data_IF_100832816007
#
_entry.id   IF_100832816007
#
_cell.length_a   1.000
_cell.length_b   1.000
_cell.length_c   1.000
_cell.angle_alpha   90.00
_cell.angle_beta   90.00
_cell.angle_gamma   90.00
#
_symmetry.space_group_name_H-M   'P 1'
#
loop_
_entity.id
_entity.type
_entity.pdbx_description
1 polymer ?
#
# COMPACT_ATOMS: atom_id res chain seq x y z
N UNK A 1 -3.22 26.06 -16.30
CA UNK A 1 -3.79 24.93 -15.76
C UNK A 1 -4.97 23.93 -16.35
N UNK A 2 -4.82 22.71 -16.77
CA UNK A 2 -5.74 21.70 -17.48
C UNK A 2 -6.26 20.58 -16.56
N UNK A 3 -7.50 21.17 -17.12
CA UNK A 3 -8.54 20.42 -15.75
C UNK A 3 -8.41 18.46 -16.17
N UNK A 4 -7.96 17.89 -15.37
CA UNK A 4 -8.54 16.47 -15.59
C UNK A 4 -9.75 16.15 -15.84
N UNK A 5 -10.54 15.68 -17.02
CA UNK A 5 -11.44 15.29 -16.90
C UNK A 5 -11.62 13.78 -17.01
N UNK A 6 -12.21 13.41 -15.49
CA UNK A 6 -12.24 11.96 -15.15
C UNK A 6 -14.14 11.33 -16.59
N UNK A 7 -14.15 10.23 -16.82
CA UNK A 7 -15.36 10.05 -17.46
C UNK A 7 -15.43 8.72 -16.78
N UNK A 8 -16.91 8.88 -16.13
CA UNK A 8 -17.11 7.49 -15.37
C UNK A 8 -18.56 7.19 -16.28
N UNK A 9 -18.40 5.72 -16.78
CA UNK A 9 -19.70 5.16 -17.50
C UNK A 9 -20.80 4.72 -16.42
N UNK A 10 -22.13 5.37 -16.33
CA UNK A 10 -22.58 5.30 -15.23
C UNK A 10 -23.29 4.18 -15.88
N UNK A 11 -22.96 2.50 -15.61
CA UNK A 11 -24.09 1.87 -15.62
C UNK A 11 -24.49 1.68 -14.20
N UNK A 12 -25.68 2.15 -14.14
CA UNK A 12 -26.54 2.17 -12.63
C UNK A 12 -27.04 0.80 -12.09
N UNK A 13 -26.27 -0.27 -12.36
CA UNK A 13 -26.87 -1.57 -11.36
C UNK A 13 -26.52 -0.78 -9.74
N UNK A 14 -27.40 -1.43 -8.89
CA UNK A 14 -27.26 -0.75 -8.25
C UNK A 14 -26.89 -2.03 -6.77
N UNK A 15 -25.33 -2.02 -7.25
CA UNK A 15 -24.80 -3.59 -6.15
C UNK A 15 -24.73 -2.97 -5.12
N UNK A 16 -24.94 -3.75 -4.09
CA UNK A 16 -25.18 -3.42 -2.58
C UNK A 16 -23.79 -2.56 -1.53
N UNK A 17 -24.08 -2.05 -0.36
CA UNK A 17 -23.37 -1.31 -0.11
C UNK A 17 -21.87 -2.13 -0.17
N UNK A 18 -20.93 -1.49 -0.75
CA UNK A 18 -19.46 -1.80 -0.88
C UNK A 18 -18.41 -1.38 -0.12
N UNK A 19 -17.18 -2.36 0.36
CA UNK A 19 -16.28 -1.50 0.90
C UNK A 19 -15.14 -1.81 -0.44
N UNK A 20 -14.05 -1.18 0.30
CA UNK A 20 -12.53 -1.23 -0.06
C UNK A 20 -12.32 -0.50 -1.58
N UNK A 21 -13.32 0.66 -1.93
CA UNK A 21 -13.40 0.76 -3.08
C UNK A 21 -12.90 2.34 -2.71
N UNK A 22 -11.80 3.06 -3.46
CA UNK A 22 -11.57 4.45 -3.81
C UNK A 22 -12.55 5.13 -4.49
N UNK A 23 -12.99 5.98 -3.94
CA UNK A 23 -14.30 7.02 -4.10
C UNK A 23 -13.66 8.67 -4.48
N UNK A 24 -12.62 8.58 -3.84
CA UNK A 24 -11.78 10.14 -4.12
C UNK A 24 -10.66 10.55 -4.28
N UNK A 25 -9.76 11.00 -4.38
CA UNK A 25 -8.50 11.33 -4.12
C UNK A 25 -8.06 13.03 -4.44
N UNK A 26 -7.65 13.26 -3.00
CA UNK A 26 -7.32 15.03 -3.61
C UNK A 26 -5.61 14.71 -2.98
N UNK A 27 -5.00 16.17 -3.90
CA UNK A 27 -3.31 15.89 -3.87
C UNK A 27 -3.43 17.75 -3.65
N UNK A 28 -2.59 17.90 -3.02
CA UNK A 28 -1.99 19.58 -2.56
C UNK A 28 -0.57 19.57 -2.74
N UNK A 29 -0.15 20.07 -3.33
CA UNK A 29 1.42 20.64 -3.55
C UNK A 29 2.28 18.92 -3.73
N UNK A 30 1.55 18.43 -4.64
CA UNK A 30 1.90 16.87 -5.22
C UNK A 30 2.94 17.28 -6.24
N UNK A 31 4.21 16.96 -6.58
CA UNK A 31 4.66 16.68 -7.88
C UNK A 31 4.57 18.36 -8.56
N UNK A 32 3.90 17.79 -9.53
CA UNK A 32 2.94 18.50 -10.51
C UNK A 32 1.29 19.58 -10.21
N UNK A 33 0.97 19.54 -9.11
CA UNK A 33 -0.52 19.50 -8.85
C UNK A 33 -0.29 20.38 -7.66
N UNK A 34 -0.19 21.99 -7.65
CA UNK A 34 -0.75 22.19 -6.72
C UNK A 34 -1.97 22.07 -6.12
N UNK A 35 -3.10 22.00 -6.48
CA UNK A 35 -4.55 21.55 -6.03
C UNK A 35 -4.74 20.89 -7.10
N UNK A 36 -5.32 19.14 -6.61
CA UNK A 36 -6.31 18.28 -7.63
C UNK A 36 -7.07 17.53 -7.12
N UNK A 37 -8.45 17.60 -7.06
CA UNK A 37 -9.22 16.26 -6.69
C UNK A 37 -10.07 15.91 -7.72
N UNK A 38 -10.38 14.49 -7.48
CA UNK A 38 -10.66 13.80 -8.63
C UNK A 38 -11.66 12.54 -8.17
N UNK A 39 -13.12 13.04 -8.15
CA UNK A 39 -14.22 11.71 -7.77
C UNK A 39 -13.51 10.42 -8.71
N UNK A 40 -13.98 8.99 -8.09
CA UNK A 40 -13.71 8.27 -8.96
C UNK A 40 -15.19 7.09 -8.80
N UNK A 41 -15.58 7.10 -9.77
CA UNK A 41 -16.57 5.47 -9.93
C UNK A 41 -15.90 4.36 -9.64
N UNK A 42 -16.85 3.78 -9.00
CA UNK A 42 -16.92 2.44 -8.26
C UNK A 42 -16.08 0.89 -9.18
N UNK A 43 -15.81 1.35 -10.35
CA UNK A 43 -15.04 0.19 -11.31
C UNK A 43 -14.13 0.88 -12.20
N UNK A 44 -14.90 1.42 -13.48
CA UNK A 44 -13.67 1.93 -13.98
C UNK A 44 -13.68 3.26 -14.53
N UNK A 45 -12.24 4.24 -14.18
CA UNK A 45 -12.27 5.31 -14.52
C UNK A 45 -11.01 5.50 -15.32
N UNK A 46 -11.49 6.67 -15.95
CA UNK A 46 -10.71 7.01 -17.47
C UNK A 46 -9.61 8.21 -17.19
N UNK A 47 -8.81 8.73 -16.67
CA UNK A 47 -8.08 9.85 -16.23
C UNK A 47 -7.17 9.71 -17.81
N UNK A 48 -7.63 11.05 -18.19
CA UNK A 48 -7.09 11.31 -19.68
C UNK A 48 -6.55 12.93 -19.68
N UNK A 49 -5.33 13.01 -20.54
CA UNK A 49 -4.56 14.44 -20.83
C UNK A 49 -3.54 14.28 -21.40
N UNK A 50 -2.71 15.75 -21.85
CA UNK A 50 -1.45 15.81 -22.65
C UNK A 50 -0.39 15.21 -21.79
N UNK A 51 0.25 14.48 -22.61
CA UNK A 51 1.83 14.45 -22.01
C UNK A 51 2.46 15.31 -21.07
N UNK A 52 2.70 15.00 -19.85
CA UNK A 52 3.01 15.69 -19.15
C UNK A 52 2.21 16.33 -17.92
N UNK A 53 0.77 16.16 -18.40
CA UNK A 53 0.23 16.48 -17.47
C UNK A 53 -0.21 16.19 -15.94
N UNK A 54 0.45 15.30 -15.74
CA UNK A 54 0.68 14.68 -14.32
C UNK A 54 -0.35 13.21 -14.22
N UNK A 55 -0.69 12.74 -15.04
CA UNK A 55 -1.56 12.31 -15.41
C UNK A 55 -1.01 10.79 -13.94
N UNK A 56 0.21 10.07 -14.32
CA UNK A 56 1.06 9.01 -13.58
C UNK A 56 1.33 9.70 -12.30
N UNK A 57 1.12 10.72 -11.59
CA UNK A 57 1.43 11.27 -10.44
C UNK A 57 0.04 10.95 -9.67
N UNK A 58 -1.27 10.81 -9.97
CA UNK A 58 -2.18 10.18 -9.21
C UNK A 58 -2.07 8.67 -8.77
N UNK A 59 -1.60 8.09 -9.80
CA UNK A 59 -1.14 6.69 -9.62
C UNK A 59 -0.09 6.27 -8.43
N UNK A 60 1.16 7.52 -8.60
CA UNK A 60 1.89 7.30 -7.54
C UNK A 60 1.43 8.22 -6.43
N UNK A 61 0.72 8.84 -6.03
CA UNK A 61 0.32 9.21 -5.08
C UNK A 61 -0.87 8.26 -4.07
N UNK A 62 -1.79 7.84 -4.98
CA UNK A 62 -1.92 6.30 -4.49
C UNK A 62 -1.59 5.02 -3.59
N UNK A 63 -0.05 4.87 -4.59
CA UNK A 63 1.25 4.05 -3.97
C UNK A 63 1.25 5.25 -2.40
N UNK A 64 1.50 5.69 -2.59
CA UNK A 64 2.49 6.53 -1.59
C UNK A 64 1.54 6.83 -0.42
N UNK A 65 -0.18 6.78 -0.62
CA UNK A 65 -0.94 6.97 0.57
C UNK A 65 -1.69 4.94 1.20
N UNK A 66 -1.38 4.25 0.28
CA UNK A 66 -1.16 3.02 0.60
C UNK A 66 -0.27 2.41 1.85
N UNK A 67 0.82 3.21 1.70
CA UNK A 67 2.37 3.03 2.13
C UNK A 67 3.69 2.35 1.67
N UNK A 68 3.38 2.41 0.12
CA UNK A 68 4.84 2.08 -0.46
C UNK A 68 5.58 3.15 -0.22
N UNK A 69 6.84 2.45 -0.08
CA UNK A 69 8.09 3.62 -0.18
C UNK A 69 8.22 4.43 -1.30
N UNK A 70 8.95 5.45 -1.07
CA UNK A 70 9.15 6.12 -2.19
C UNK A 70 10.04 5.65 -3.55
N UNK A 71 11.17 4.56 -3.10
CA UNK A 71 11.78 3.56 -4.31
C UNK A 71 10.99 2.98 -5.00
N UNK A 72 9.92 2.38 -4.25
CA UNK A 72 9.03 1.40 -5.01
C UNK A 72 7.99 2.07 -5.94
N UNK A 73 7.81 3.65 -6.04
CA UNK A 73 6.95 3.95 -7.14
C UNK A 73 8.22 4.24 -8.10
N UNK A 74 9.26 3.59 -8.42
CA UNK A 74 10.40 3.99 -9.15
C UNK A 74 10.41 5.88 -10.05
N UNK A 75 9.61 6.70 -8.98
CA UNK A 75 9.78 8.31 -9.72
C UNK A 75 10.38 9.29 -8.39
N UNK A 76 10.75 8.45 -7.24
CA UNK A 76 11.59 9.38 -6.45
C UNK A 76 12.47 8.14 -5.44
N UNK A 77 13.04 9.05 -4.59
CA UNK A 77 13.96 8.60 -4.32
C UNK A 77 13.63 8.69 -2.51
N UNK A 78 13.15 9.51 -2.20
CA UNK A 78 13.05 9.87 -1.00
C UNK A 78 11.24 10.77 -0.83
N UNK A 79 10.42 10.44 0.06
CA UNK A 79 9.19 11.09 0.22
C UNK A 79 9.21 12.54 0.22
N UNK A 80 10.54 13.29 0.34
CA UNK A 80 10.33 14.49 -0.13
C UNK A 80 10.24 15.23 -1.06
N UNK A 81 10.33 14.61 -2.21
CA UNK A 81 10.92 14.53 -3.54
C UNK A 81 9.74 14.22 -4.71
N UNK A 82 8.89 14.32 -3.43
CA UNK A 82 7.13 14.24 -3.75
C UNK A 82 6.62 15.51 -3.88
N UNK A 83 7.13 16.38 -2.86
CA UNK A 83 6.71 18.23 -3.01
C UNK A 83 6.97 18.97 -4.27
N UNK A 84 6.02 19.32 -4.65
CA UNK A 84 5.77 20.41 -5.41
C UNK A 84 7.46 21.32 -5.35
N UNK A 85 7.73 21.56 -6.53
CA UNK A 85 8.90 22.29 -6.37
C UNK A 85 8.42 24.04 -5.87
N UNK A 86 9.34 24.82 -5.18
CA UNK A 86 8.91 25.98 -4.68
C UNK A 86 8.08 25.42 -3.19
N UNK A 87 6.96 24.51 -2.86
CA UNK A 87 6.46 24.51 -1.81
C UNK A 87 7.03 23.72 -0.14
N UNK A 88 7.16 23.70 0.69
CA UNK A 88 7.44 23.09 2.24
C UNK A 88 6.77 21.95 2.07
N UNK A 89 5.77 20.99 2.10
CA UNK A 89 4.95 20.36 2.21
C UNK A 89 3.94 19.87 0.97
N UNK A 90 3.56 18.65 1.16
CA UNK A 90 2.37 18.15 0.14
C UNK A 90 1.26 17.05 0.97
N UNK A 91 -0.09 16.88 0.57
CA UNK A 91 -0.85 16.17 1.19
C UNK A 91 -1.28 15.54 0.02
N UNK A 92 -1.38 14.26 0.47
CA UNK A 92 -2.23 13.18 -0.47
C UNK A 92 -3.50 12.63 0.62
N UNK A 93 -4.95 12.86 -0.02
CA UNK A 93 -5.86 12.54 0.26
C UNK A 93 -6.22 11.76 -0.05
N UNK A 94 -7.14 10.44 0.80
CA UNK A 94 -7.51 9.73 -0.14
C UNK A 94 -9.14 9.06 0.61
N UNK A 95 -10.27 8.75 -0.18
CA UNK A 95 -11.41 8.26 0.28
C UNK A 95 -11.95 6.95 -0.05
N UNK A 96 -12.17 6.10 0.63
CA UNK A 96 -12.42 4.41 0.60
C UNK A 96 -14.11 4.14 1.15
N UNK A 97 -14.57 3.89 0.56
CA UNK A 97 -16.09 3.34 0.96
C UNK A 97 -15.93 2.03 1.99
N UNK A 98 -16.80 2.24 2.77
CA UNK A 98 -16.56 1.28 4.10
C UNK A 98 -17.65 0.68 4.28
N UNK A 99 -18.74 0.23 3.59
CA UNK A 99 -20.01 -0.09 3.71
C UNK A 99 -20.48 -1.51 3.35
N UNK A 100 -21.31 -1.96 4.15
CA UNK A 100 -21.34 -3.86 3.51
C UNK A 100 -20.81 -4.77 4.70
N UNK A 101 -20.86 -5.96 4.53
CA UNK A 101 -20.59 -7.36 4.99
C UNK A 101 -18.74 -6.77 4.94
N UNK A 102 -18.37 -6.50 4.37
CA UNK A 102 -16.57 -6.60 4.22
C UNK A 102 -16.24 -5.19 4.74
N UNK A 103 -16.92 -4.46 5.79
CA UNK A 103 -16.42 -2.88 6.20
C UNK A 103 -15.60 -3.31 6.79
N UNK A 104 -14.46 -2.35 7.06
CA UNK A 104 -13.53 -2.37 8.21
C UNK A 104 -14.01 -1.68 9.44
N UNK A 105 -14.14 -1.92 10.22
CA UNK A 105 -14.38 -1.80 11.56
C UNK A 105 -15.07 -0.35 11.47
N UNK A 106 -16.31 -0.72 10.74
CA UNK A 106 -17.48 0.36 10.84
C UNK A 106 -17.73 0.99 11.60
N UNK A 107 -17.97 0.62 13.05
CA UNK A 107 -18.56 0.93 14.67
C UNK A 107 -17.15 2.56 14.62
N UNK A 108 -16.14 2.31 14.18
CA UNK A 108 -14.64 3.26 14.40
C UNK A 108 -14.95 4.34 13.43
N UNK A 109 -15.36 3.91 11.96
CA UNK A 109 -14.16 4.59 11.07
C UNK A 109 -16.28 5.04 10.39
N UNK A 110 -16.78 4.75 10.43
CA UNK A 110 -18.25 5.03 9.76
C UNK A 110 -18.07 4.15 8.00
N UNK A 111 -19.00 4.68 7.40
CA UNK A 111 -19.43 4.32 5.63
C UNK A 111 -18.32 4.91 4.68
N UNK A 112 -17.16 5.46 5.72
CA UNK A 112 -15.67 6.37 4.45
C UNK A 112 -14.69 6.13 5.32
N UNK A 113 -13.78 5.56 5.43
CA UNK A 113 -12.29 5.73 5.87
C UNK A 113 -11.50 6.90 5.24
N UNK A 114 -11.25 7.79 5.79
CA UNK A 114 -10.54 8.76 4.76
C UNK A 114 -8.78 8.24 5.50
N UNK A 115 -7.53 8.03 4.34
CA UNK A 115 -6.23 8.26 4.37
C UNK A 115 -5.79 9.41 4.29
N UNK A 116 -5.48 10.25 4.86
CA UNK A 116 -4.36 11.49 5.10
C UNK A 116 -2.90 11.33 4.54
N UNK A 117 -2.33 11.38 4.41
CA UNK A 117 -0.59 11.56 4.17
C UNK A 117 -0.11 12.85 3.98
N UNK A 118 0.51 13.28 4.71
CA UNK A 118 1.38 14.34 4.82
C UNK A 118 2.56 14.60 4.72
N UNK A 119 3.68 15.09 3.78
CA UNK A 119 4.88 14.85 3.59
C UNK A 119 5.23 16.57 3.54
N UNK A 120 6.14 16.46 4.04
CA UNK A 120 7.49 17.89 4.71
C UNK A 120 8.74 17.38 4.24
N UNK A 121 9.72 18.39 3.86
CA UNK A 121 11.20 18.49 3.97
C UNK A 121 11.96 17.22 5.10
N UNK A 122 11.14 17.25 5.92
CA UNK A 122 11.92 16.76 7.56
C UNK A 122 11.72 15.24 7.90
N UNK A 123 9.70 15.41 7.67
CA UNK A 123 8.70 14.65 8.58
C UNK A 123 7.69 13.90 7.22
N UNK A 124 6.98 12.66 7.56
CA UNK A 124 6.29 12.53 7.12
C UNK A 124 5.13 11.55 7.63
N UNK A 125 3.49 11.93 7.74
CA UNK A 125 2.71 11.22 8.88
C UNK A 125 1.57 10.85 7.58
N UNK A 126 0.80 9.57 8.66
CA UNK A 126 0.03 8.86 7.97
C UNK A 126 -1.16 9.12 8.99
N UNK A 127 -2.55 9.36 8.33
CA UNK A 127 -3.49 9.56 9.76
C UNK A 127 -4.70 9.35 8.78
N UNK A 128 -4.97 8.06 9.67
CA UNK A 128 -6.79 7.40 9.25
C UNK A 128 -7.53 8.03 9.91
N UNK A 129 -8.30 8.96 9.12
CA UNK A 129 -10.04 9.56 9.69
C UNK A 129 -11.25 8.59 9.28
N UNK A 130 -12.05 8.65 10.27
CA UNK A 130 -13.48 8.48 10.42
C UNK A 130 -14.06 9.39 9.08
N UNK A 131 -15.86 9.09 8.90
CA UNK A 131 -16.72 9.67 7.85
C UNK A 131 -17.00 11.54 7.97
N UNK A 132 -16.89 11.56 9.43
CA UNK A 132 -16.66 12.80 9.50
C UNK A 132 -15.41 13.45 9.82
N UNK A 133 -14.38 12.78 9.42
CA UNK A 133 -13.06 13.83 8.97
C UNK A 133 -12.14 13.72 10.74
N UNK A 134 -12.52 12.97 12.00
CA UNK A 134 -11.89 12.89 13.07
C UNK A 134 -10.94 11.71 12.97
N UNK A 135 -9.40 12.01 13.44
CA UNK A 135 -8.52 11.28 13.71
C UNK A 135 -8.72 10.12 14.61
N UNK A 136 -8.81 8.65 13.54
CA UNK A 136 -9.12 7.82 14.54
C UNK A 136 -7.39 6.93 14.67
N UNK A 137 -6.64 7.04 13.76
CA UNK A 137 -5.29 6.22 13.96
C UNK A 137 -3.97 6.88 13.17
N UNK A 138 -2.87 6.42 13.29
CA UNK A 138 -1.55 7.40 12.45
C UNK A 138 -0.87 6.16 12.94
N UNK A 139 -0.61 5.31 13.59
CA UNK A 139 0.47 3.83 13.65
C UNK A 139 0.56 3.28 12.15
N UNK A 140 1.85 3.32 11.66
CA UNK A 140 2.07 2.25 10.47
C UNK A 140 1.30 1.41 10.25
N UNK A 141 1.38 0.74 11.26
CA UNK A 141 0.34 -0.88 11.86
C UNK A 141 -0.72 -0.51 11.58
N UNK A 142 -1.94 0.63 12.05
CA UNK A 142 -2.93 0.54 11.50
C UNK A 142 -3.38 1.06 10.03
N UNK A 143 -2.80 1.73 9.03
CA UNK A 143 -2.69 1.71 7.94
C UNK A 143 -2.57 0.26 7.27
N UNK A 144 -1.20 -0.64 7.94
CA UNK A 144 -1.12 -2.08 7.55
C UNK A 144 -2.52 -2.91 7.48
N UNK A 145 -2.93 -2.90 8.69
CA UNK A 145 -4.07 -3.78 8.69
C UNK A 145 -5.34 -3.29 7.97
N UNK A 146 -5.32 -1.76 7.26
CA UNK A 146 -6.61 -1.51 6.49
C UNK A 146 -6.16 -2.23 4.99
N UNK A 147 -5.34 -1.92 4.87
CA UNK A 147 -4.77 -2.38 3.44
C UNK A 147 -4.70 -4.00 3.52
N UNK A 148 -4.26 -4.38 4.56
CA UNK A 148 -4.76 -6.16 4.48
C UNK A 148 -6.20 -6.32 4.32
N UNK A 149 -6.84 -6.17 5.10
CA UNK A 149 -8.43 -6.08 5.25
C UNK A 149 -9.03 -6.04 3.95
N UNK A 150 -8.75 -4.80 2.94
CA UNK A 150 -9.36 -4.40 1.80
C UNK A 150 -8.36 -5.37 0.61
N UNK A 151 -7.24 -6.14 0.83
CA UNK A 151 -6.24 -6.62 -0.22
C UNK A 151 -5.59 -5.60 -1.02
N UNK A 152 -5.33 -4.46 -1.08
CA UNK A 152 -5.22 -3.04 -1.69
C UNK A 152 -3.11 -3.92 -1.70
N UNK A 153 -2.58 -4.43 -2.57
CA UNK A 153 -0.81 -4.73 -2.68
C UNK A 153 -0.57 -3.75 -3.77
N UNK A 154 -0.02 -2.77 -3.45
CA UNK A 154 0.37 -1.46 -4.32
C UNK A 154 1.62 -1.42 -5.00
N UNK A 155 2.23 -2.37 -4.01
CA UNK A 155 3.49 -3.01 -4.57
C UNK A 155 4.13 -4.24 -5.80
N UNK A 156 2.79 -4.84 -5.74
CA UNK A 156 2.49 -6.30 -6.73
C UNK A 156 2.25 -5.23 -8.00
N UNK A 157 2.82 -5.82 -9.23
CA UNK A 157 3.11 -5.28 -10.25
C UNK A 157 1.89 -5.15 -11.18
N UNK A 158 1.03 -6.27 -10.82
CA UNK A 158 -0.40 -6.71 -11.55
C UNK A 158 -1.47 -5.84 -11.02
N UNK A 159 -1.53 -5.06 -9.58
CA UNK A 159 -2.20 -4.53 -9.44
C UNK A 159 -1.97 -2.72 -9.73
N UNK A 160 -0.65 -2.56 -9.40
CA UNK A 160 0.19 -1.75 -9.84
C UNK A 160 1.25 -1.69 -11.19
N UNK A 161 0.50 -1.21 -12.48
CA UNK A 161 1.11 -1.64 -13.90
C UNK A 161 1.47 0.08 -14.44
N UNK A 162 3.09 0.46 -13.69
CA UNK A 162 3.28 1.65 -14.28
C UNK A 162 4.02 1.26 -15.02
N UNK A 163 3.89 2.47 -16.37
CA UNK A 163 4.30 2.30 -17.59
C UNK A 163 5.41 1.55 -17.49
N UNK A 164 6.71 2.07 -16.92
CA UNK A 164 8.19 1.56 -16.60
C UNK A 164 7.89 -0.04 -16.34
N UNK A 165 7.16 0.05 -15.54
CA UNK A 165 6.78 -1.91 -15.27
C UNK A 165 6.38 -2.32 -16.45
N UNK A 166 5.56 -1.95 -17.13
CA UNK A 166 5.23 -2.49 -18.42
C UNK A 166 6.12 -2.39 -19.32
N UNK A 167 6.97 -1.17 -19.34
CA UNK A 167 8.08 -1.49 -20.35
C UNK A 167 9.07 -2.49 -19.87
N UNK A 168 9.67 -2.76 -18.33
CA UNK A 168 10.36 -3.50 -18.14
C UNK A 168 9.92 -5.38 -18.39
N UNK A 169 8.65 -5.26 -18.24
CA UNK A 169 7.87 -6.74 -18.93
C UNK A 169 7.82 -6.87 -19.92
N UNK A 170 7.56 -6.32 -21.31
CA UNK A 170 7.56 -6.29 -22.35
C UNK A 170 9.10 -6.76 -22.83
N UNK A 171 10.03 -5.80 -22.50
CA UNK A 171 11.54 -5.97 -23.01
C UNK A 171 12.20 -6.76 -22.25
N UNK A 172 11.85 -7.49 -20.71
CA UNK A 172 12.81 -8.51 -20.29
C UNK A 172 12.95 -9.33 -21.46
N UNK A 173 13.92 -9.33 -22.37
CA UNK A 173 14.35 -10.26 -23.12
C UNK A 173 14.57 -11.78 -22.52
N UNK A 174 14.58 -12.37 -21.57
CA UNK A 174 15.10 -13.25 -20.79
C UNK A 174 14.29 -13.80 -20.56
N UNK A 175 14.15 -15.23 -20.34
CA UNK A 175 12.70 -15.96 -19.67
C UNK A 175 12.93 -16.31 -18.12
N UNK A 176 14.20 -15.71 -17.01
CA UNK A 176 14.43 -15.79 -16.38
C UNK A 176 13.52 -14.31 -15.39
N UNK A 177 13.71 -13.35 -16.48
CA UNK A 177 13.17 -12.30 -15.76
C UNK A 177 11.58 -12.20 -15.57
N UNK A 178 11.03 -12.69 -17.30
CA UNK A 178 9.53 -13.03 -16.95
C UNK A 178 9.22 -13.77 -15.68
N UNK A 179 9.48 -15.07 -15.17
CA UNK A 179 9.56 -16.11 -14.21
C UNK A 179 9.93 -15.06 -13.09
N UNK A 180 10.64 -14.29 -12.84
CA UNK A 180 10.75 -13.31 -11.49
C UNK A 180 9.54 -12.34 -11.37
N UNK A 181 9.25 -12.22 -12.45
CA UNK A 181 7.49 -11.04 -12.70
C UNK A 181 6.41 -11.67 -12.71
N UNK A 182 6.05 -13.30 -13.24
CA UNK A 182 5.08 -14.03 -12.60
C UNK A 182 5.23 -14.64 -11.37
N UNK A 183 6.58 -14.89 -10.74
CA UNK A 183 6.46 -15.43 -9.57
C UNK A 183 6.16 -14.16 -8.30
N UNK A 184 6.90 -12.94 -8.63
CA UNK A 184 6.09 -11.46 -7.82
C UNK A 184 4.53 -11.28 -7.89
N UNK A 185 4.13 -11.25 -9.41
CA UNK A 185 3.01 -11.09 -9.49
C UNK A 185 1.76 -12.05 -8.90
N UNK A 186 2.35 -13.50 -8.85
CA UNK A 186 1.17 -14.74 -8.22
C UNK A 186 1.75 -14.38 -6.57
N UNK A 187 2.24 -13.86 -6.20
CA UNK A 187 2.59 -13.98 -4.76
C UNK A 187 3.61 -14.89 -4.01
N UNK A 188 3.59 -16.07 -5.12
CA UNK A 188 4.53 -16.93 -4.70
C UNK A 188 6.28 -16.69 -4.39
N UNK A 189 6.25 -15.72 -4.79
CA UNK A 189 7.73 -14.98 -4.09
C UNK A 189 7.76 -14.84 -2.05
N UNK A 190 6.21 -14.04 -1.45
CA UNK A 190 5.96 -13.96 -0.52
C UNK A 190 6.06 -15.50 0.54
N UNK A 191 5.49 -16.65 -0.33
CA UNK A 191 4.87 -17.82 0.45
C UNK A 191 6.30 -18.58 0.64
N UNK A 192 7.47 -18.48 -0.74
CA UNK A 192 8.57 -18.98 -0.45
C UNK A 192 9.67 -18.32 0.71
N UNK A 193 9.41 -17.01 0.61
CA UNK A 193 10.39 -16.15 1.56
C UNK A 193 9.73 -16.55 3.13
N UNK A 194 8.02 -16.85 3.17
CA UNK A 194 7.98 -17.56 4.58
C UNK A 194 8.69 -18.49 4.94
N UNK A 195 7.92 -19.59 4.14
CA UNK A 195 9.17 -20.97 4.20
C UNK A 195 10.38 -21.06 3.90
N UNK A 196 11.26 -20.01 3.65
CA UNK A 196 12.50 -20.14 4.10
C UNK A 196 12.84 -19.55 5.25
N UNK A 197 12.11 -18.64 6.05
CA UNK A 197 12.02 -17.91 7.21
C UNK A 197 11.10 -19.35 8.32
N UNK A 198 10.55 -19.87 8.40
CA UNK A 198 10.03 -20.66 9.03
C UNK A 198 11.18 -22.10 8.64
N UNK A 199 11.75 -22.21 7.83
CA UNK A 199 12.95 -23.64 7.93
C UNK A 199 14.24 -22.65 8.18
N UNK A 200 14.55 -21.53 8.50
CA UNK A 200 15.51 -21.25 9.26
C UNK A 200 15.32 -21.06 10.52
N UNK A 201 14.20 -20.71 11.20
CA UNK A 201 13.89 -20.90 12.89
C UNK A 201 13.66 -22.23 13.10
N UNK A 202 13.49 -23.53 12.69
CA UNK A 202 13.46 -24.89 12.90
C UNK A 202 15.08 -25.49 13.19
N UNK A 203 15.62 -25.41 11.75
CA UNK A 203 17.31 -25.32 12.44
C UNK A 203 17.53 -24.71 13.41
N UNK A 204 17.14 -23.34 13.46
CA UNK A 204 17.68 -22.89 14.95
C UNK A 204 17.47 -23.69 16.07
N UNK A 205 16.28 -23.48 16.49
CA UNK A 205 15.29 -24.60 17.51
C UNK A 205 16.19 -26.11 17.75
N UNK A 206 16.00 -26.67 16.55
CA UNK A 206 16.58 -27.84 16.63
C UNK A 206 18.22 -27.81 16.90
N UNK A 207 18.95 -26.90 16.69
CA UNK A 207 20.01 -26.72 16.88
C UNK A 207 20.21 -26.20 18.46
N UNK A 208 19.24 -25.84 18.97
CA UNK A 208 19.41 -25.50 20.59
C UNK A 208 19.09 -26.53 21.47
N UNK A 209 17.96 -27.62 21.04
CA UNK A 209 17.34 -28.52 21.59
C UNK A 209 18.77 -30.01 21.90
N UNK A 210 19.32 -29.24 19.97
CA UNK A 210 20.73 -30.33 20.45
C UNK A 210 21.77 -29.99 20.85
N UNK A 211 21.96 -28.89 21.63
CA UNK A 211 23.09 -28.66 22.15
C UNK A 211 22.42 -28.51 23.78
N UNK A 212 21.08 -28.68 24.15
CA UNK A 212 20.58 -28.49 25.20
C UNK A 212 20.44 -30.14 25.72
N UNK A 213 20.26 -31.24 25.34
CA UNK A 213 20.64 -32.34 24.90
C UNK A 213 22.03 -32.43 25.40
N UNK A 214 23.13 -32.18 24.47
CA UNK A 214 24.16 -32.61 24.63
C UNK A 214 25.35 -31.86 25.96
N UNK A 215 24.09 -31.03 26.95
CA UNK A 215 24.54 -30.81 28.43
C UNK A 215 23.71 -31.11 29.70
N UNK A 216 23.64 -32.57 29.94
CA UNK A 216 22.93 -33.11 31.02
C UNK A 216 23.00 -32.29 32.43
N UNK A 217 24.18 -31.84 32.70
CA UNK A 217 23.94 -31.19 34.22
C UNK A 217 22.88 -29.39 33.75
N UNK A 218 22.72 -29.11 32.74
CA UNK A 218 22.05 -27.97 32.76
C UNK A 218 20.45 -28.39 33.11
N UNK A 219 19.95 -29.76 31.93
CA UNK A 219 18.62 -30.47 32.50
C UNK A 219 18.43 -30.98 33.65
N UNK A 220 19.15 -31.33 34.37
CA UNK A 220 19.46 -31.14 35.82
C UNK A 220 19.14 -30.65 36.80
N UNK A 221 19.30 -28.62 36.31
CA UNK A 221 19.32 -27.59 36.72
C UNK A 221 17.87 -27.22 37.35
N UNK A 222 17.51 -27.57 35.78
CA UNK A 222 15.84 -26.73 35.55
C UNK A 222 15.04 -27.71 36.10
N UNK A 223 14.91 -28.96 36.37
CA UNK A 223 14.39 -29.89 36.95
C UNK A 223 14.62 -29.23 38.50
N UNK A 224 15.56 -29.06 39.13
CA UNK A 224 16.20 -28.97 40.44
C UNK A 224 15.13 -27.64 41.02
N UNK A 225 14.77 -26.71 39.77
CA UNK A 225 13.93 -25.62 40.31
C UNK A 225 12.66 -26.16 40.21
N UNK A 226 11.97 -27.09 40.14
CA UNK A 226 10.81 -26.98 40.32
C UNK A 226 9.99 -27.78 41.07
N UNK A 227 11.08 -28.01 42.13
CA UNK A 227 11.00 -28.55 43.05
C UNK A 227 10.88 -27.89 44.78
#
# INVERSE_FOLDING_TARGET
MANSRVFTESTAASYGPQAGIISKIRLENFMCHSNLQIELGDRVNFVTGQNGSGKSAILTALCIAFGCRAKGTQRATTLKDFIKTGCSYAVVYVEIKNQGEDAFKPDTYGDVIIIERRISESTSSTVLKNHQGKRVASRKEDLRELVEHFNIDVENPCVVMSQDKSREFLHSGNDKDKFKFFFKATLLHQVDDLLQSIREQLEAANSLFGYLLAKPKLICNLVRWRN
#
